data_IF_494350072090
#
_entry.id   IF_494350072090
#
_cell.length_a   1.000
_cell.length_b   1.000
_cell.length_c   1.000
_cell.angle_alpha   90.00
_cell.angle_beta   90.00
_cell.angle_gamma   90.00
#
_symmetry.space_group_name_H-M   'P 1'
#
loop_
_entity.id
_entity.type
_entity.pdbx_description
1 polymer ?
#
# COMPACT_ATOMS: atom_id res chain seq x y z
N UNK A 1 31.32 2.47 4.56
CA UNK A 1 30.65 2.86 3.71
C UNK A 1 29.62 4.11 4.64
N UNK A 2 30.13 5.24 5.16
CA UNK A 2 29.58 5.70 5.91
C UNK A 2 28.38 6.38 4.82
N UNK A 3 27.11 5.45 5.33
CA UNK A 3 25.57 5.65 5.04
C UNK A 3 25.15 7.10 5.70
N UNK A 4 25.08 8.09 4.81
CA UNK A 4 24.29 9.41 5.32
C UNK A 4 23.26 8.61 5.88
N UNK A 5 22.85 9.52 7.11
CA UNK A 5 21.56 9.60 8.06
C UNK A 5 20.41 10.01 7.48
N UNK A 6 19.19 9.27 7.09
CA UNK A 6 18.22 9.85 6.47
C UNK A 6 17.56 10.90 8.01
N UNK A 7 17.19 12.18 7.13
CA UNK A 7 16.44 12.73 8.11
C UNK A 7 14.81 12.99 7.62
N UNK A 8 13.72 12.35 8.76
CA UNK A 8 12.63 12.06 8.40
C UNK A 8 11.71 13.41 9.11
N UNK A 9 10.66 13.52 8.51
CA UNK A 9 9.55 14.08 9.26
C UNK A 9 8.36 13.18 9.22
N UNK A 10 7.58 13.05 10.24
CA UNK A 10 6.36 12.85 10.06
C UNK A 10 5.07 13.31 10.12
N UNK A 11 3.91 12.78 9.00
CA UNK A 11 2.93 14.59 9.01
C UNK A 11 2.13 13.48 9.57
N UNK A 12 0.69 13.89 10.47
CA UNK A 12 -0.10 12.95 10.94
C UNK A 12 0.58 12.30 12.35
N UNK A 13 1.69 12.38 12.66
CA UNK A 13 2.42 12.04 13.79
C UNK A 13 1.42 11.56 15.40
N UNK A 14 0.34 12.14 15.78
CA UNK A 14 -0.50 12.18 16.86
C UNK A 14 -1.19 10.85 16.38
N UNK A 15 -1.35 10.53 15.04
CA UNK A 15 -2.70 9.22 14.77
C UNK A 15 -1.92 8.26 14.91
N UNK A 16 -2.92 7.03 14.48
CA UNK A 16 -2.79 5.51 15.12
C UNK A 16 -1.25 4.84 14.35
N UNK A 17 -0.96 5.37 13.01
CA UNK A 17 0.27 4.88 12.13
C UNK A 17 0.99 5.95 12.01
N UNK A 18 0.49 7.18 12.07
CA UNK A 18 2.06 8.17 12.36
C UNK A 18 2.95 8.26 13.57
N UNK A 19 2.61 7.76 14.89
CA UNK A 19 2.68 7.47 16.01
C UNK A 19 3.68 5.94 16.11
N UNK A 20 3.21 4.97 15.26
CA UNK A 20 3.76 3.88 14.59
C UNK A 20 4.91 3.98 14.09
N UNK A 21 4.89 5.07 12.87
CA UNK A 21 6.07 5.15 11.99
C UNK A 21 7.18 6.46 12.80
N UNK A 22 6.68 7.09 13.84
CA UNK A 22 7.75 7.89 14.69
C UNK A 22 8.60 6.76 15.57
N UNK A 23 7.76 5.76 15.96
CA UNK A 23 8.78 4.96 16.60
C UNK A 23 9.76 4.08 15.69
N UNK A 24 8.96 3.61 14.49
CA UNK A 24 10.05 2.54 13.80
C UNK A 24 11.20 3.40 13.20
N UNK A 25 10.73 4.92 12.95
CA UNK A 25 11.78 5.78 12.50
C UNK A 25 13.16 6.19 13.15
N UNK A 26 12.39 6.32 14.69
CA UNK A 26 13.71 6.39 15.86
C UNK A 26 14.51 4.96 15.86
N UNK A 27 13.89 3.99 15.90
CA UNK A 27 14.32 2.62 16.29
C UNK A 27 15.09 2.13 15.07
N UNK A 28 14.69 2.67 13.70
CA UNK A 28 16.33 2.79 12.92
C UNK A 28 17.40 3.26 12.60
N UNK A 29 18.61 2.58 12.78
CA UNK A 29 19.83 3.18 12.89
C UNK A 29 20.66 4.20 11.98
N UNK A 30 20.01 4.03 10.33
CA UNK A 30 20.39 4.81 9.47
C UNK A 30 19.34 6.12 9.56
N UNK A 31 18.07 6.59 10.25
CA UNK A 31 17.48 7.47 9.97
C UNK A 31 17.30 7.98 11.65
N UNK A 32 16.83 9.24 11.07
CA UNK A 32 17.11 10.33 12.30
C UNK A 32 15.41 11.35 12.09
N UNK A 33 14.50 11.29 13.05
CA UNK A 33 13.54 11.69 13.08
C UNK A 33 13.39 12.74 13.65
N UNK A 34 13.52 13.95 12.52
CA UNK A 34 13.35 15.41 12.86
C UNK A 34 12.40 16.39 13.33
N UNK A 35 11.54 15.82 12.74
CA UNK A 35 9.95 16.24 13.24
C UNK A 35 8.60 15.46 13.24
N UNK A 36 7.55 15.83 14.01
CA UNK A 36 6.55 15.16 14.25
C UNK A 36 5.20 15.89 13.92
N UNK A 37 4.72 16.22 13.29
CA UNK A 37 4.28 17.70 12.61
C UNK A 37 2.47 16.86 12.44
N UNK A 38 1.81 17.51 12.79
CA UNK A 38 0.24 17.14 13.24
C UNK A 38 -0.71 18.40 12.88
N UNK A 39 -1.62 17.85 12.72
CA UNK A 39 -3.09 18.91 11.92
C UNK A 39 -3.01 20.42 12.46
N UNK A 40 -2.08 20.92 13.53
CA UNK A 40 -2.16 21.93 14.01
C UNK A 40 -1.11 23.06 13.86
N UNK A 41 0.05 21.98 12.88
CA UNK A 41 1.52 23.06 12.83
C UNK A 41 1.52 22.92 11.38
N UNK A 42 2.12 24.33 11.28
CA UNK A 42 2.47 23.95 9.31
C UNK A 42 3.67 23.33 8.50
N UNK A 43 3.23 22.92 7.27
CA UNK A 43 4.47 22.02 6.71
C UNK A 43 5.39 23.32 6.19
N UNK A 44 6.24 23.77 6.67
CA UNK A 44 7.66 24.58 6.30
C UNK A 44 9.10 24.57 6.70
N UNK A 45 9.49 25.03 6.02
CA UNK A 45 11.42 24.78 6.65
C UNK A 45 12.08 24.32 8.23
N UNK A 46 10.74 25.64 8.77
CA UNK A 46 11.19 25.47 9.93
C UNK A 46 10.49 24.11 11.07
N UNK A 47 9.65 23.79 10.53
CA UNK A 47 8.71 22.93 11.25
C UNK A 47 9.48 21.29 10.70
N UNK A 48 9.61 21.26 9.54
CA UNK A 48 10.37 20.14 9.16
C UNK A 48 11.51 20.07 9.59
N UNK A 49 12.64 21.09 9.95
CA UNK A 49 13.37 20.71 10.63
C UNK A 49 14.92 19.93 10.48
N UNK A 50 15.34 20.38 8.86
CA UNK A 50 16.39 19.70 7.90
C UNK A 50 15.67 17.94 7.40
N UNK A 51 14.49 17.66 7.50
CA UNK A 51 13.83 16.56 7.25
C UNK A 51 14.66 16.97 5.62
N UNK A 52 14.67 15.25 5.12
CA UNK A 52 14.84 15.48 3.72
C UNK A 52 13.62 14.02 2.79
N UNK A 53 13.00 13.61 3.46
CA UNK A 53 12.32 12.52 3.35
C UNK A 53 10.81 13.01 4.47
N UNK A 54 9.80 13.43 4.12
CA UNK A 54 8.56 13.37 5.11
C UNK A 54 7.19 12.35 4.89
N UNK A 55 6.94 11.48 5.47
CA UNK A 55 5.81 10.24 5.67
C UNK A 55 4.41 10.38 6.10
N UNK A 56 3.83 10.85 4.88
CA UNK A 56 2.52 11.17 5.27
C UNK A 56 1.38 9.91 5.70
N UNK A 57 0.62 10.18 6.74
CA UNK A 57 -0.40 9.18 7.29
C UNK A 57 -1.20 10.41 7.65
N UNK A 58 -1.48 11.11 7.02
CA UNK A 58 -2.90 12.44 7.08
C UNK A 58 -4.25 11.38 6.46
N UNK A 59 -5.12 12.54 6.18
CA UNK A 59 -6.32 12.06 6.04
C UNK A 59 -6.64 12.39 4.25
N UNK A 60 -7.74 11.47 3.66
CA UNK A 60 -7.85 11.99 2.17
C UNK A 60 -8.17 13.41 1.63
N UNK A 61 -8.44 13.87 2.37
CA UNK A 61 -8.66 15.91 2.01
C UNK A 61 -7.78 16.63 2.56
N UNK A 62 -6.54 16.21 3.51
CA UNK A 62 -5.36 16.67 3.60
C UNK A 62 -4.21 16.71 2.77
N UNK A 63 -4.21 15.30 1.74
CA UNK A 63 -3.16 14.53 1.54
C UNK A 63 -2.32 15.08 0.18
N UNK A 64 -3.12 15.90 -0.24
CA UNK A 64 -2.42 16.26 -1.59
C UNK A 64 -1.82 18.00 -1.43
N UNK A 65 -2.60 18.96 -0.63
CA UNK A 65 -2.03 19.41 -0.42
C UNK A 65 -0.33 19.35 1.15
N UNK A 66 -0.60 18.19 1.78
CA UNK A 66 0.32 17.75 2.55
C UNK A 66 2.03 17.61 1.49
N UNK A 67 1.50 16.58 0.57
CA UNK A 67 2.38 16.45 -0.17
C UNK A 67 3.37 17.56 -1.28
N UNK A 68 1.69 18.37 -1.84
CA UNK A 68 2.40 19.61 -2.34
C UNK A 68 3.73 20.41 -1.48
N UNK A 69 2.54 20.60 -0.29
CA UNK A 69 3.59 21.16 0.79
C UNK A 69 5.37 20.81 1.44
N UNK A 70 5.26 19.36 1.30
CA UNK A 70 6.63 18.34 1.27
C UNK A 70 7.50 18.68 0.02
N UNK A 71 7.14 18.25 -1.10
CA UNK A 71 7.71 18.82 -2.33
C UNK A 71 8.25 20.20 -2.09
N UNK A 72 7.82 21.01 -2.13
CA UNK A 72 8.09 22.99 -2.43
C UNK A 72 8.90 23.25 -0.94
N UNK A 73 9.28 22.54 0.27
CA UNK A 73 9.95 22.54 1.09
C UNK A 73 11.40 21.49 1.13
N UNK A 74 11.68 21.03 0.04
CA UNK A 74 12.34 20.30 -0.31
C UNK A 74 12.90 18.52 0.01
N UNK A 75 11.59 18.28 0.67
CA UNK A 75 10.86 16.59 0.63
C UNK A 75 10.70 15.87 -0.50
N UNK A 76 11.36 14.99 -0.10
CA UNK A 76 10.45 13.50 -1.01
C UNK A 76 9.41 13.18 0.13
N UNK A 77 8.21 12.31 -0.48
CA UNK A 77 7.30 12.16 0.07
C UNK A 77 6.60 10.43 0.02
N UNK A 78 6.61 10.11 0.98
CA UNK A 78 6.53 8.57 1.02
C UNK A 78 5.00 8.93 1.86
N UNK A 79 3.88 8.13 1.33
CA UNK A 79 2.16 8.32 1.35
C UNK A 79 1.40 7.01 1.43
N UNK A 80 0.75 7.28 2.67
CA UNK A 80 0.35 5.84 2.92
C UNK A 80 -1.43 6.46 3.31
N UNK A 81 -1.32 7.70 3.21
CA UNK A 81 -2.73 8.20 2.99
C UNK A 81 -3.41 7.76 2.09
N UNK A 82 -4.83 7.79 1.91
CA UNK A 82 -5.30 7.18 1.04
C UNK A 82 -6.60 8.53 0.34
N UNK A 83 -7.49 8.19 -0.82
CA UNK A 83 -7.94 9.08 -1.53
C UNK A 83 -7.62 9.89 -2.76
N UNK A 84 -6.35 9.45 -3.27
CA UNK A 84 -5.96 9.51 -4.29
C UNK A 84 -6.53 9.52 -5.57
N UNK A 85 -6.91 10.34 -6.71
CA UNK A 85 -7.38 9.80 -8.37
C UNK A 85 -6.62 10.63 -9.46
N UNK A 86 -6.27 9.87 -10.11
CA UNK A 86 -5.54 9.81 -11.25
C UNK A 86 -5.22 11.84 -11.49
N UNK A 87 -6.48 12.60 -11.13
CA UNK A 87 -6.18 14.26 -11.36
C UNK A 87 -5.66 14.27 -10.60
N UNK A 88 -5.19 14.07 -9.46
CA UNK A 88 -4.17 14.76 -7.63
C UNK A 88 -3.07 13.90 -7.87
N UNK A 89 -3.10 13.03 -8.58
CA UNK A 89 -1.64 12.26 -8.98
C UNK A 89 -1.04 13.65 -9.89
N UNK A 90 -1.72 13.94 -10.89
CA UNK A 90 -0.99 14.30 -12.47
C UNK A 90 -0.88 15.71 -11.88
N UNK A 91 -1.41 16.70 -10.87
CA UNK A 91 -0.97 17.53 -9.92
C UNK A 91 0.25 17.10 -9.33
N UNK A 92 0.59 16.04 -8.44
CA UNK A 92 1.79 16.13 -7.80
C UNK A 92 2.64 16.17 -8.88
N UNK A 93 2.80 14.90 -9.97
CA UNK A 93 3.50 14.89 -11.05
C UNK A 93 4.09 16.14 -11.42
N UNK A 94 3.46 17.45 -11.91
CA UNK A 94 3.99 18.51 -11.95
C UNK A 94 4.73 18.94 -11.50
N UNK A 95 4.73 19.33 -9.74
CA UNK A 95 4.96 19.83 -8.74
C UNK A 95 6.25 18.69 -8.47
N UNK A 96 6.07 17.31 -8.30
CA UNK A 96 7.41 17.12 -8.14
C UNK A 96 8.49 16.91 -9.55
N UNK A 97 7.96 17.32 -11.24
CA UNK A 97 9.06 17.65 -11.87
C UNK A 97 9.69 19.11 -11.31
N UNK A 98 8.79 19.80 -11.03
CA UNK A 98 9.72 21.24 -11.11
C UNK A 98 10.30 21.35 -9.57
N UNK A 99 10.31 20.54 -8.82
CA UNK A 99 11.09 20.29 -7.52
C UNK A 99 12.05 19.71 -7.82
N UNK A 100 12.33 18.40 -8.81
CA UNK A 100 12.85 17.68 -8.05
C UNK A 100 12.59 16.54 -7.05
N UNK A 101 11.68 16.43 -7.16
CA UNK A 101 11.44 15.56 -5.67
C UNK A 101 10.56 14.61 -6.38
N UNK A 102 10.62 13.62 -5.57
CA UNK A 102 10.17 11.81 -6.39
C UNK A 102 9.17 11.93 -4.36
N UNK A 103 7.80 11.00 -5.48
CA UNK A 103 6.69 10.86 -4.50
C UNK A 103 6.30 9.14 -4.10
N UNK A 104 6.30 8.28 -3.71
CA UNK A 104 5.82 7.58 -3.18
C UNK A 104 4.38 7.40 -2.45
N UNK A 105 3.21 6.73 -3.73
CA UNK A 105 1.91 6.81 -2.68
C UNK A 105 1.76 5.53 -2.78
N UNK A 106 1.26 4.82 -1.46
CA UNK A 106 1.11 2.91 -1.67
C UNK A 106 -0.27 3.09 -0.41
N UNK A 107 -1.04 2.28 -1.74
CA UNK A 107 -2.16 2.00 -0.63
C UNK A 107 -1.76 1.32 0.51
N UNK A 108 -0.61 0.26 0.58
CA UNK A 108 -0.19 -0.92 1.45
C UNK A 108 1.42 -0.52 1.40
N UNK A 109 1.62 -0.35 2.60
CA UNK A 109 2.94 -0.76 3.29
C UNK A 109 3.67 -2.03 4.04
N UNK A 110 2.10 -3.33 3.82
CA UNK A 110 2.50 -4.50 4.40
C UNK A 110 3.15 -5.17 3.44
N UNK A 111 4.62 -5.69 3.52
CA UNK A 111 5.51 -6.30 2.82
C UNK A 111 4.70 -7.53 2.29
N UNK A 112 4.32 -8.58 3.27
CA UNK A 112 3.30 -9.66 3.41
C UNK A 112 1.97 -9.56 2.23
N UNK A 113 1.53 -8.26 2.31
CA UNK A 113 0.41 -8.32 1.39
C UNK A 113 0.29 -7.77 -0.07
N UNK A 114 1.79 -7.14 -0.37
CA UNK A 114 2.16 -6.70 -1.47
C UNK A 114 3.12 -8.08 -2.06
N UNK A 115 3.72 -8.65 -1.46
CA UNK A 115 4.04 -9.96 -2.17
C UNK A 115 2.84 -10.99 -2.50
N UNK A 116 1.95 -11.13 -1.57
CA UNK A 116 0.97 -11.88 -1.99
C UNK A 116 0.09 -11.58 -3.23
N UNK A 117 0.30 -10.40 -3.04
CA UNK A 117 -0.70 -9.32 -4.31
C UNK A 117 0.06 -10.05 -5.76
N UNK A 118 1.45 -9.68 -5.86
CA UNK A 118 2.25 -9.92 -6.72
C UNK A 118 2.34 -11.54 -6.98
N UNK A 119 2.54 -12.49 -5.86
CA UNK A 119 2.59 -13.86 -6.59
C UNK A 119 1.43 -14.18 -7.20
N UNK A 120 0.38 -14.05 -6.77
CA UNK A 120 -1.27 -13.84 -7.14
C UNK A 120 -1.29 -13.41 -8.51
N UNK A 121 -0.81 -12.06 -9.07
CA UNK A 121 -0.73 -11.94 -10.20
C UNK A 121 -0.03 -12.88 -11.16
N UNK A 122 1.40 -13.36 -10.75
CA UNK A 122 2.16 -14.28 -11.27
C UNK A 122 1.65 -15.60 -11.66
N UNK A 123 1.08 -15.85 -10.40
CA UNK A 123 0.56 -17.21 -10.83
C UNK A 123 -0.86 -17.79 -11.27
N UNK A 124 -1.87 -16.62 -11.21
CA UNK A 124 -2.86 -16.98 -11.48
C UNK A 124 -3.71 -17.06 -13.05
N UNK A 125 -2.62 -16.64 -14.31
CA UNK A 125 -2.46 -17.26 -15.93
C UNK A 125 -2.38 -19.12 -15.73
N UNK A 126 -1.93 -19.68 -14.75
CA UNK A 126 -1.73 -20.68 -14.65
C UNK A 126 -2.45 -21.91 -14.14
N UNK A 127 -3.54 -21.34 -13.51
CA UNK A 127 -4.95 -21.65 -12.25
C UNK A 127 -5.70 -21.72 -13.32
N UNK A 128 -7.23 -22.30 -12.98
CA UNK A 128 -8.34 -22.29 -14.07
C UNK A 128 -9.45 -21.61 -13.17
N UNK A 129 -8.85 -21.51 -12.11
CA UNK A 129 -10.18 -21.22 -10.30
C UNK A 129 -9.28 -20.17 -10.27
N UNK A 130 -9.48 -19.22 -9.39
CA UNK A 130 -9.07 -18.20 -8.54
C UNK A 130 -10.37 -17.29 -7.60
N UNK A 131 -9.82 -17.72 -6.30
CA UNK A 131 -10.83 -16.96 -5.31
C UNK A 131 -9.82 -16.24 -3.93
N UNK A 132 -10.83 -15.06 -3.87
CA UNK A 132 -10.23 -14.39 -2.78
C UNK A 132 -10.75 -13.89 -1.50
N UNK A 133 -10.47 -14.78 -0.03
CA UNK A 133 -11.22 -14.51 1.02
C UNK A 133 -10.43 -13.59 1.84
N UNK A 134 -10.82 -12.66 1.94
CA UNK A 134 -10.22 -11.13 3.07
C UNK A 134 -10.74 -11.17 4.73
N UNK A 135 -10.04 -11.27 5.78
CA UNK A 135 -10.43 -11.34 6.91
C UNK A 135 -10.02 -10.04 7.89
N UNK A 136 -11.03 -9.43 8.41
CA UNK A 136 -10.48 -7.99 9.35
C UNK A 136 -11.52 -8.51 10.76
N UNK A 137 -11.05 -6.95 11.51
CA UNK A 137 -11.92 -6.92 12.33
C UNK A 137 -13.22 -6.48 12.01
N UNK A 138 -14.38 -6.47 13.51
CA UNK A 138 -15.58 -6.03 13.02
C UNK A 138 -15.79 -4.71 12.81
N UNK A 139 -14.66 -3.83 13.30
CA UNK A 139 -15.35 -2.19 12.98
C UNK A 139 -14.25 -1.84 12.41
N UNK A 140 -13.86 -2.56 10.42
CA UNK A 140 -13.31 -1.96 9.30
C UNK A 140 -15.08 -1.77 8.78
N UNK A 141 -15.38 -0.54 8.11
CA UNK A 141 -16.23 -0.74 7.40
C UNK A 141 -16.58 -0.57 6.07
N UNK A 142 -15.26 -0.94 5.27
CA UNK A 142 -15.60 -1.34 3.87
C UNK A 142 -15.45 -3.24 3.81
N UNK A 143 -16.08 -3.47 3.12
CA UNK A 143 -16.12 -4.70 2.35
C UNK A 143 -16.29 -5.07 0.98
N UNK A 144 -15.57 -6.10 0.39
CA UNK A 144 -14.26 -6.09 0.31
C UNK A 144 -13.00 -4.87 0.92
N UNK A 145 -12.30 -5.05 1.17
CA UNK A 145 -10.97 -4.29 1.92
C UNK A 145 -10.78 -4.07 0.73
N UNK A 146 -10.00 -2.81 0.45
CA UNK A 146 -9.35 -2.40 -0.80
C UNK A 146 -8.12 -2.62 -0.96
N UNK A 147 -7.29 -3.38 -0.24
CA UNK A 147 -6.28 -4.83 -0.82
C UNK A 147 -7.31 -5.59 -1.56
N UNK A 148 -7.59 -6.27 -1.13
CA UNK A 148 -8.55 -7.46 -1.73
C UNK A 148 -9.25 -7.38 -2.85
N UNK A 149 -9.47 -5.83 -2.92
CA UNK A 149 -10.32 -5.19 -4.43
C UNK A 149 -9.03 -5.29 -5.59
N UNK A 150 -8.15 -4.33 -5.15
CA UNK A 150 -6.51 -4.72 -5.89
C UNK A 150 -6.13 -5.89 -6.21
N UNK A 151 -6.33 -6.86 -5.26
CA UNK A 151 -5.65 -8.21 -5.58
C UNK A 151 -6.59 -8.81 -7.01
N UNK A 152 -7.69 -8.60 -6.24
CA UNK A 152 -8.84 -9.44 -7.61
C UNK A 152 -8.97 -8.42 -9.15
N UNK A 153 -8.67 -7.27 -8.80
CA UNK A 153 -8.15 -6.44 -10.10
C UNK A 153 -6.93 -6.80 -10.70
N UNK A 154 -5.65 -7.16 -10.28
CA UNK A 154 -4.26 -7.57 -10.73
C UNK A 154 -4.47 -9.22 -11.31
N UNK A 155 -5.26 -10.25 -10.35
CA UNK A 155 -5.43 -11.26 -10.95
C UNK A 155 -6.22 -11.44 -12.14
N UNK A 156 -6.90 -10.26 -12.27
CA UNK A 156 -8.27 -10.81 -13.15
C UNK A 156 -7.55 -9.96 -14.69
N UNK A 157 -6.51 -9.02 -14.46
CA UNK A 157 -5.83 -8.60 -15.42
C UNK A 157 -4.84 -9.39 -16.06
N UNK A 158 -4.22 -10.02 -15.52
CA UNK A 158 -3.22 -11.08 -15.69
C UNK A 158 -4.29 -12.07 -16.59
N UNK A 159 -4.91 -12.56 -16.24
CA UNK A 159 -5.72 -13.76 -16.39
C UNK A 159 -5.68 -12.87 -18.03
N UNK A 160 -6.60 -11.81 -17.85
CA UNK A 160 -7.06 -11.71 -19.28
C UNK A 160 -5.74 -10.89 -20.20
N UNK A 161 -4.73 -11.00 -19.62
CA UNK A 161 -3.95 -10.76 -20.74
C UNK A 161 -2.96 -11.85 -21.09
N UNK A 162 -3.30 -12.95 -20.27
CA UNK A 162 -2.97 -14.47 -20.49
C UNK A 162 -3.74 -14.99 -21.88
N UNK A 163 -5.16 -14.84 -21.79
CA UNK A 163 -6.23 -15.15 -22.61
C UNK A 163 -6.92 -16.63 -21.82
N UNK A 164 -6.73 -16.36 -20.57
CA UNK A 164 -7.50 -16.91 -19.45
C UNK A 164 -9.24 -17.66 -20.19
N UNK A 165 -9.77 -18.35 -19.96
CA UNK A 165 -11.16 -18.74 -19.62
C UNK A 165 -12.09 -18.25 -18.63
N UNK A 166 -13.00 -17.90 -18.27
CA UNK A 166 -13.33 -17.72 -17.12
C UNK A 166 -13.68 -19.02 -16.23
N UNK A 167 -13.66 -18.94 -15.22
CA UNK A 167 -13.37 -19.62 -13.93
C UNK A 167 -14.94 -20.65 -13.99
N UNK A 168 -14.67 -21.99 -13.91
CA UNK A 168 -15.92 -22.69 -14.06
C UNK A 168 -16.76 -22.50 -13.03
N UNK A 169 -17.54 -22.23 -12.75
CA UNK A 169 -18.74 -21.58 -11.60
C UNK A 169 -20.22 -22.62 -12.30
N UNK A 170 -20.74 -23.72 -11.93
CA UNK A 170 -22.08 -23.87 -12.07
C UNK A 170 -23.62 -23.37 -11.00
N UNK A 171 -22.89 -22.32 -10.52
CA UNK A 171 -23.66 -21.81 -9.15
C UNK A 171 -25.01 -21.14 -10.15
N UNK A 172 -26.20 -21.20 -9.94
CA UNK A 172 -27.42 -20.68 -10.80
C UNK A 172 -28.07 -19.50 -9.47
N UNK A 173 -28.73 -18.98 -10.05
CA UNK A 173 -29.26 -17.91 -9.33
C UNK A 173 -28.96 -17.01 -8.41
N UNK A 174 -29.52 -15.88 -7.74
CA UNK A 174 -28.84 -14.82 -6.84
C UNK A 174 -28.29 -15.86 -5.63
N UNK A 175 -26.52 -16.12 -5.33
CA UNK A 175 -25.54 -16.55 -5.03
C UNK A 175 -24.81 -15.65 -3.57
N UNK A 176 -25.33 -15.15 -2.69
CA UNK A 176 -24.85 -14.00 -2.19
C UNK A 176 -23.42 -14.90 -1.48
N UNK A 177 -23.55 -16.08 -1.01
CA UNK A 177 -22.79 -16.93 -0.59
C UNK A 177 -21.34 -17.04 -1.22
N UNK A 178 -21.64 -16.89 -2.46
CA UNK A 178 -20.29 -16.93 -3.55
C UNK A 178 -19.31 -15.96 -3.56
N UNK A 179 -19.43 -14.77 -2.57
CA UNK A 179 -18.85 -13.19 -2.39
C UNK A 179 -19.15 -12.08 -3.57
N UNK A 180 -18.30 -11.33 -3.69
CA UNK A 180 -18.66 -10.28 -4.52
C UNK A 180 -17.81 -10.34 -6.01
N UNK A 181 -18.21 -10.33 -6.87
CA UNK A 181 -17.13 -10.77 -7.92
C UNK A 181 -16.82 -8.85 -8.36
N UNK A 182 -15.52 -9.06 -8.27
CA UNK A 182 -14.77 -7.98 -8.60
C UNK A 182 -13.46 -8.44 -10.07
N UNK A 183 -14.00 -7.63 -10.70
CA UNK A 183 -13.60 -7.83 -12.15
C UNK A 183 -13.71 -9.92 -12.81
N UNK A 184 -14.76 -10.01 -12.56
CA UNK A 184 -14.88 -11.70 -12.23
C UNK A 184 -14.55 -12.50 -11.27
N UNK A 185 -13.45 -11.96 -10.46
CA UNK A 185 -12.72 -12.79 -9.43
C UNK A 185 -13.97 -13.09 -7.80
N UNK A 186 -14.20 -14.24 -7.91
CA UNK A 186 -15.10 -13.88 -6.39
C UNK A 186 -14.16 -13.66 -5.10
N UNK A 187 -14.48 -12.74 -4.35
CA UNK A 187 -14.20 -11.98 -3.09
C UNK A 187 -14.80 -11.99 -1.81
N UNK A 188 -14.54 -12.75 -0.53
CA UNK A 188 -15.24 -12.86 0.34
C UNK A 188 -14.44 -12.27 1.57
N UNK A 189 -15.42 -11.86 2.34
CA UNK A 189 -14.97 -10.92 3.28
C UNK A 189 -15.63 -11.48 4.74
N UNK A 190 -14.51 -11.85 5.63
CA UNK A 190 -15.12 -12.48 7.22
C UNK A 190 -14.64 -11.21 7.74
N UNK A 191 -15.92 -10.75 9.11
CA UNK A 191 -15.64 -9.76 9.74
C UNK A 191 -15.59 -10.83 11.36
N UNK A 192 -14.48 -10.52 12.05
CA UNK A 192 -14.48 -11.78 13.10
C UNK A 192 -13.25 -10.92 14.41
N UNK A 193 -13.91 -11.03 15.87
CA UNK A 193 -12.55 -10.42 16.85
C UNK A 193 -11.91 -11.26 16.84
N UNK A 194 -10.45 -10.49 16.61
CA UNK A 194 -9.47 -11.31 17.15
C UNK A 194 -8.48 -11.27 15.93
N UNK A 195 -9.04 -10.70 14.50
CA UNK A 195 -8.81 -10.53 13.67
C UNK A 195 -7.57 -9.01 13.36
N UNK A 196 -6.90 -8.73 12.89
CA UNK A 196 -6.34 -7.61 12.54
C UNK A 196 -6.41 -7.26 10.50
N UNK A 197 -6.06 -8.03 9.95
CA UNK A 197 -5.99 -8.02 8.48
C UNK A 197 -5.59 -9.00 7.73
N UNK A 198 -5.83 -9.81 7.29
CA UNK A 198 -5.97 -11.00 6.54
C UNK A 198 -6.24 -11.29 4.98
N UNK A 199 -5.22 -12.09 4.16
CA UNK A 199 -5.44 -12.70 2.89
C UNK A 199 -5.28 -13.48 2.68
N UNK A 200 -6.33 -14.33 2.13
CA UNK A 200 -6.10 -15.69 1.15
C UNK A 200 -6.47 -15.75 -0.19
N UNK A 201 -5.29 -16.42 -1.34
CA UNK A 201 -5.75 -16.31 -2.02
C UNK A 201 -5.81 -17.84 -3.05
N UNK A 202 -6.61 -18.19 -2.99
CA UNK A 202 -6.81 -19.80 -3.97
C UNK A 202 -6.94 -19.82 -5.22
N UNK A 203 -5.94 -20.59 -5.32
CA UNK A 203 -5.48 -20.75 -7.06
C UNK A 203 -6.04 -22.60 -7.37
N UNK A 204 -6.63 -22.92 -7.83
CA UNK A 204 -6.93 -24.11 -8.34
C UNK A 204 -7.01 -24.77 -9.67
N UNK A 205 -6.77 -25.61 -9.87
CA UNK A 205 -6.78 -26.96 -11.01
C UNK A 205 -7.30 -28.30 -11.16
N UNK A 206 -7.32 -28.78 -11.48
CA UNK A 206 -7.82 -30.37 -11.26
C UNK A 206 -7.26 -30.93 -10.80
N UNK A 207 -7.01 -31.46 -9.58
CA UNK A 207 -5.84 -32.42 -8.83
C UNK A 207 -5.18 -31.49 -7.98
N UNK A 208 -4.72 -30.31 -7.91
CA UNK A 208 -4.27 -29.42 -7.03
C UNK A 208 -4.77 -28.24 -6.63
N UNK A 209 -4.08 -27.54 -5.85
CA UNK A 209 -4.19 -25.77 -4.99
C UNK A 209 -3.18 -25.50 -5.29
N UNK A 210 -3.03 -24.31 -5.20
CA UNK A 210 -2.17 -23.19 -4.47
C UNK A 210 -2.79 -22.39 -3.47
N UNK A 211 -1.96 -22.33 -2.39
CA UNK A 211 -2.33 -20.79 -1.53
C UNK A 211 -1.92 -20.23 -1.21
N UNK A 212 -2.22 -19.05 -1.18
CA UNK A 212 -0.93 -17.85 -0.95
C UNK A 212 -2.18 -17.09 0.28
N UNK A 213 -1.17 -16.85 1.02
CA UNK A 213 -2.00 -16.20 2.74
C UNK A 213 -0.80 -15.37 3.13
N UNK A 214 -1.28 -14.13 3.45
CA UNK A 214 -1.17 -13.38 4.48
C UNK A 214 -1.35 -12.80 5.62
N UNK A 215 -0.61 -12.34 6.56
CA UNK A 215 -1.49 -12.24 7.81
C UNK A 215 -0.74 -10.83 8.51
N UNK A 216 -1.36 -9.94 8.46
CA UNK A 216 -1.09 -8.79 9.75
C UNK A 216 -1.68 -8.52 10.96
N UNK A 217 -1.03 -9.36 12.12
CA UNK A 217 -1.42 -9.20 13.09
C UNK A 217 -1.48 -7.42 13.97
N UNK A 218 -0.64 -6.97 13.74
CA UNK A 218 -0.79 -5.55 14.41
C UNK A 218 -0.12 -4.43 13.43
N UNK A 219 -0.16 -3.26 13.54
CA UNK A 219 0.64 -2.29 12.46
C UNK A 219 1.96 -1.60 12.83
N UNK A 220 2.77 -2.54 13.40
CA UNK A 220 4.01 -2.68 13.00
C UNK A 220 4.49 -2.99 11.56
N UNK A 221 3.43 -4.06 10.99
CA UNK A 221 3.76 -4.92 10.32
C UNK A 221 3.44 -4.07 9.03
N UNK A 222 3.35 -2.83 8.98
CA UNK A 222 3.81 -2.17 7.47
C UNK A 222 4.67 -1.27 7.68
N UNK A 223 5.79 -1.67 9.20
CA UNK A 223 6.87 -0.36 8.78
C UNK A 223 7.87 -0.79 8.26
N UNK A 224 8.28 -2.12 7.86
CA UNK A 224 9.55 -2.71 7.52
C UNK A 224 9.07 -2.05 5.74
N UNK A 225 8.21 -2.00 5.55
CA UNK A 225 7.44 -1.35 4.13
C UNK A 225 7.78 0.09 3.99
N UNK A 226 7.42 0.73 5.01
CA UNK A 226 7.47 2.28 5.56
C UNK A 226 8.86 2.72 5.03
N UNK A 227 9.75 1.81 6.12
CA UNK A 227 11.64 1.92 6.23
C UNK A 227 11.75 1.73 4.93
N UNK A 228 11.67 0.55 4.16
CA UNK A 228 12.43 0.39 2.48
C UNK A 228 11.84 1.41 1.49
N UNK A 229 10.59 2.13 1.76
CA UNK A 229 9.96 3.21 1.00
C UNK A 229 11.02 4.57 1.22
N UNK A 230 11.23 4.61 2.63
CA UNK A 230 12.03 5.66 2.87
C UNK A 230 13.16 5.62 2.71
N UNK A 231 14.05 4.67 2.32
CA UNK A 231 15.31 4.01 1.95
C UNK A 231 15.74 4.05 0.36
N UNK A 232 13.88 3.95 -0.15
CA UNK A 232 14.53 3.71 -1.87
C UNK A 232 14.19 5.39 -2.61
N UNK A 233 13.66 6.27 -1.25
CA UNK A 233 12.79 7.04 -2.36
C UNK A 233 13.67 7.77 -3.68
N UNK A 234 14.76 8.36 -2.84
CA UNK A 234 16.00 9.01 -3.88
C UNK A 234 16.34 8.14 -5.18
N UNK A 235 16.47 6.96 -4.94
CA UNK A 235 16.54 5.83 -6.39
C UNK A 235 15.07 5.43 -7.32
N UNK A 236 13.88 6.49 -6.87
CA UNK A 236 12.85 6.03 -7.60
C UNK A 236 12.23 7.52 -8.20
N UNK A 237 12.56 7.88 -9.17
CA UNK A 237 12.42 9.43 -9.42
C UNK A 237 10.70 9.69 -10.30
N UNK A 238 10.54 11.34 -10.01
CA UNK A 238 9.16 10.88 -10.14
C UNK A 238 8.16 10.36 -9.44
N UNK A 239 6.72 10.53 -9.29
CA UNK A 239 5.89 9.92 -8.59
C UNK A 239 5.44 8.43 -8.97
N UNK A 240 5.43 7.43 -8.14
CA UNK A 240 5.04 6.37 -8.24
C UNK A 240 4.40 5.57 -7.12
N UNK A 241 3.28 5.07 -7.92
CA UNK A 241 2.16 4.46 -6.79
C UNK A 241 2.36 2.85 -6.82
N UNK A 242 2.25 2.12 -5.68
CA UNK A 242 2.66 0.61 -5.51
C UNK A 242 3.71 0.54 -4.82
N UNK A 243 4.06 -0.31 -4.04
CA UNK A 243 5.36 -0.56 -2.73
C UNK A 243 5.89 -1.54 -4.14
N UNK A 244 5.72 -2.58 -4.35
CA UNK A 244 6.11 -3.09 -5.76
C UNK A 244 7.36 -2.51 -6.18
N UNK A 245 7.61 -1.56 -6.78
CA UNK A 245 8.64 -0.50 -7.42
C UNK A 245 9.62 -0.36 -6.75
N UNK A 246 9.51 -0.43 -5.33
CA UNK A 246 10.82 -0.23 -4.44
C UNK A 246 11.43 -2.01 -4.05
N UNK A 247 10.58 -3.20 -4.59
CA UNK A 247 10.71 -3.95 -4.31
C UNK A 247 12.24 -4.91 -5.48
N UNK A 248 13.74 -4.73 -5.40
CA UNK A 248 14.11 -5.26 -6.18
C UNK A 248 13.51 -7.25 -6.50
N UNK A 249 13.61 -7.54 -7.85
CA UNK A 249 13.87 -8.83 -7.86
C UNK A 249 14.69 -8.92 -9.18
N UNK A 250 15.83 -9.34 -8.94
CA UNK A 250 17.00 -9.60 -9.71
C UNK A 250 16.27 -11.41 -10.42
N UNK A 251 15.48 -11.09 -11.63
CA UNK A 251 15.19 -12.42 -12.08
C UNK A 251 16.38 -13.21 -12.80
#
# INVERSE_FOLDING_TARGET
MDGMTINVAVIGAAGRMGSTVCTAVTDAPDMNLTARITKDDPINAQTLAGATVGVDFTVPDATEDTVRALLTNGCHAVVGATGWTPEKIARIETVAKETGRHVLIAPNFGLSAVLTMMFAEMAAPYFESVEVVEMHHPDKVDAPSGTARATAEKIAAARAAAGCAPAPDATTGPAPARGEKIAGIPVHAVRLRGLNAHETVLLGNPGEQLALRQDSFTRESFMPGVLLAIRGIDQHPGVQVGLEQYMSWER
#
